data_IF_489045545098
#
_entry.id   IF_489045545098
#
_cell.length_a   1.000
_cell.length_b   1.000
_cell.length_c   1.000
_cell.angle_alpha   90.00
_cell.angle_beta   90.00
_cell.angle_gamma   90.00
#
_symmetry.space_group_name_H-M   'P 1'
#
loop_
_entity.id
_entity.type
_entity.pdbx_description
1 polymer ?
#
# COMPACT_ATOMS: atom_id res chain seq x y z
N UNK A 1 -5.47 36.64 -36.85
CA UNK A 1 -5.97 35.42 -36.56
C UNK A 1 -6.17 34.70 -37.97
N UNK A 2 -5.98 35.16 -38.96
CA UNK A 2 -6.81 34.14 -40.43
C UNK A 2 -5.60 33.67 -41.18
N UNK A 3 -4.34 34.23 -40.98
CA UNK A 3 -3.35 33.85 -41.86
C UNK A 3 -2.82 32.69 -41.99
N UNK A 4 -2.60 31.98 -40.34
CA UNK A 4 -2.45 30.60 -39.70
C UNK A 4 -3.37 29.30 -40.60
N UNK A 5 -4.29 29.69 -39.95
CA UNK A 5 -5.59 29.17 -40.62
C UNK A 5 -5.05 28.31 -41.98
N UNK A 6 -5.34 29.60 -43.26
CA UNK A 6 -4.79 29.15 -44.49
C UNK A 6 -3.90 28.61 -45.06
N UNK A 7 -2.80 28.48 -44.25
CA UNK A 7 -1.59 27.71 -44.25
C UNK A 7 -1.33 26.06 -43.72
N UNK A 8 -2.41 25.62 -43.06
CA UNK A 8 -2.69 24.46 -42.58
C UNK A 8 -3.66 23.93 -43.39
N UNK A 9 -4.69 24.53 -43.88
CA UNK A 9 -5.80 24.44 -45.01
C UNK A 9 -4.93 23.78 -46.40
N UNK A 10 -3.98 24.68 -46.73
CA UNK A 10 -3.36 24.29 -48.01
C UNK A 10 -2.30 23.15 -47.86
N UNK A 11 -1.33 23.00 -46.69
CA UNK A 11 -0.92 21.79 -46.59
C UNK A 11 -1.25 20.38 -46.01
N UNK A 12 -2.54 20.82 -45.97
CA UNK A 12 -3.42 19.12 -45.98
C UNK A 12 -4.17 18.88 -46.99
N UNK A 13 -4.01 20.01 -48.30
CA UNK A 13 -4.61 19.67 -49.56
C UNK A 13 -3.90 18.89 -50.41
N UNK A 14 -2.52 18.84 -49.77
CA UNK A 14 -1.00 18.35 -50.49
C UNK A 14 -0.86 17.28 -50.22
N UNK A 15 -1.59 16.19 -49.18
CA UNK A 15 -1.14 14.93 -49.19
C UNK A 15 0.23 14.74 -47.69
N UNK A 16 0.91 15.76 -47.77
CA UNK A 16 2.17 16.45 -46.41
C UNK A 16 1.63 15.36 -45.27
N UNK A 17 2.09 14.24 -45.00
CA UNK A 17 1.90 13.80 -43.59
C UNK A 17 2.32 14.82 -42.72
N UNK A 18 1.83 15.80 -41.89
CA UNK A 18 2.49 16.42 -40.69
C UNK A 18 2.45 15.12 -39.77
N UNK A 19 3.66 14.87 -39.38
CA UNK A 19 4.28 14.04 -38.12
C UNK A 19 4.19 15.58 -37.23
N UNK A 20 3.33 15.49 -35.94
CA UNK A 20 3.13 16.49 -34.74
C UNK A 20 4.47 15.80 -34.30
N UNK A 21 4.75 16.86 -33.57
CA UNK A 21 6.07 16.62 -32.25
C UNK A 21 5.88 15.45 -31.27
N UNK A 22 4.36 15.18 -31.00
CA UNK A 22 3.96 14.16 -30.44
C UNK A 22 4.36 12.64 -30.76
N UNK A 23 3.70 12.14 -32.39
CA UNK A 23 4.42 11.47 -32.82
C UNK A 23 5.69 10.42 -33.03
N UNK A 24 6.36 11.37 -33.09
CA UNK A 24 7.76 11.40 -33.33
C UNK A 24 8.55 11.06 -31.99
N UNK A 25 7.72 12.24 -31.04
CA UNK A 25 8.19 11.31 -29.64
C UNK A 25 7.61 10.23 -28.97
N UNK A 26 7.02 9.74 -29.20
CA UNK A 26 5.82 8.42 -28.70
C UNK A 26 6.86 7.07 -29.74
N UNK A 27 7.33 7.45 -31.17
CA UNK A 27 7.86 6.69 -31.69
C UNK A 27 9.16 6.86 -31.38
N UNK A 28 9.67 7.36 -30.66
CA UNK A 28 11.57 7.57 -30.38
C UNK A 28 11.32 6.61 -28.89
N UNK A 29 10.37 7.13 -28.47
CA UNK A 29 10.31 6.20 -27.11
C UNK A 29 10.14 5.02 -27.08
N UNK A 30 9.26 4.04 -28.18
CA UNK A 30 8.83 2.98 -28.08
C UNK A 30 10.36 2.65 -28.67
N UNK A 31 11.06 3.21 -29.64
CA UNK A 31 12.47 2.77 -29.80
C UNK A 31 12.88 2.72 -29.33
N UNK A 32 12.94 3.54 -28.40
CA UNK A 32 14.12 3.71 -27.37
C UNK A 32 14.12 2.53 -25.81
N UNK A 33 12.61 2.23 -26.14
CA UNK A 33 11.79 0.92 -25.28
C UNK A 33 12.52 -0.68 -26.20
N UNK A 34 12.34 -1.06 -26.79
CA UNK A 34 12.88 -1.72 -27.78
C UNK A 34 14.18 -1.80 -27.87
N UNK A 35 14.75 -0.69 -27.64
CA UNK A 35 16.50 -0.88 -27.33
C UNK A 35 17.21 -1.45 -26.56
N UNK A 36 16.09 -0.90 -25.32
CA UNK A 36 17.19 -1.44 -24.05
C UNK A 36 17.39 -3.31 -24.11
N UNK A 37 18.62 -3.25 -23.86
CA UNK A 37 19.11 -4.32 -23.47
C UNK A 37 18.25 -4.95 -22.42
N UNK A 38 17.62 -6.43 -22.73
CA UNK A 38 16.83 -7.11 -21.01
C UNK A 38 17.62 -7.36 -20.05
N UNK A 39 17.85 -6.25 -19.38
CA UNK A 39 18.52 -6.25 -17.98
C UNK A 39 18.38 -7.30 -17.38
N UNK A 40 19.25 -8.22 -17.27
CA UNK A 40 19.06 -9.34 -16.49
C UNK A 40 17.84 -8.66 -15.16
N UNK A 41 16.72 -9.51 -15.43
CA UNK A 41 15.72 -9.41 -14.26
C UNK A 41 15.81 -10.17 -13.31
N UNK A 42 17.14 -9.51 -12.21
CA UNK A 42 16.91 -10.40 -10.78
C UNK A 42 15.77 -10.48 -10.98
N UNK A 43 15.26 -11.87 -10.92
CA UNK A 43 13.82 -12.59 -10.51
C UNK A 43 13.05 -11.53 -9.59
N UNK A 44 12.17 -10.22 -9.97
CA UNK A 44 10.89 -10.32 -8.96
C UNK A 44 10.39 -11.03 -8.57
N UNK A 45 10.12 -11.05 -7.33
CA UNK A 45 9.33 -12.26 -6.77
C UNK A 45 7.83 -11.90 -7.22
N UNK A 46 7.35 -12.64 -7.93
CA UNK A 46 6.01 -12.77 -8.42
C UNK A 46 4.94 -12.45 -7.40
N UNK A 47 4.01 -11.28 -7.64
CA UNK A 47 2.89 -10.65 -7.40
C UNK A 47 2.55 -12.13 -6.24
N UNK A 48 1.73 -12.63 -6.67
CA UNK A 48 1.80 -14.40 -5.87
C UNK A 48 2.43 -14.32 -4.75
N UNK A 49 3.79 -14.65 -4.86
CA UNK A 49 4.53 -14.19 -3.77
C UNK A 49 4.87 -13.70 -3.07
N UNK A 50 4.63 -12.71 -3.25
CA UNK A 50 4.14 -11.07 -2.26
C UNK A 50 3.11 -11.28 -1.35
N UNK A 51 2.06 -11.61 -2.23
CA UNK A 51 0.67 -11.67 -1.51
C UNK A 51 0.67 -13.11 -0.91
N UNK A 52 0.95 -14.04 -0.75
CA UNK A 52 1.12 -14.84 0.41
C UNK A 52 2.07 -15.03 1.38
N UNK A 53 2.83 -13.97 1.29
CA UNK A 53 3.82 -13.80 2.21
C UNK A 53 3.49 -12.09 2.76
N UNK A 54 2.60 -11.75 2.14
CA UNK A 54 1.86 -10.43 2.93
C UNK A 54 0.21 -10.66 3.51
N UNK A 55 0.74 -10.60 5.04
CA UNK A 55 -0.27 -10.84 6.24
C UNK A 55 -0.55 -9.81 6.94
N UNK A 56 -1.86 -10.22 7.78
CA UNK A 56 -1.98 -8.46 8.87
C UNK A 56 -1.42 -9.29 9.96
N UNK A 57 0.38 -9.06 10.33
CA UNK A 57 0.79 -9.72 11.31
C UNK A 57 0.57 -8.51 12.47
N UNK A 58 0.45 -9.36 13.38
CA UNK A 58 0.06 -8.25 15.39
C UNK A 58 1.48 -9.16 15.67
N UNK A 59 1.99 -9.70 15.74
CA UNK A 59 3.57 -9.78 16.55
C UNK A 59 4.74 -9.60 15.49
N UNK A 60 5.55 -9.07 15.94
CA UNK A 60 7.12 -8.70 15.55
C UNK A 60 8.18 -9.24 16.33
N UNK A 61 9.20 -9.39 15.55
CA UNK A 61 10.30 -10.08 16.11
C UNK A 61 10.99 -8.58 17.10
N UNK A 62 11.19 -8.37 18.27
CA UNK A 62 11.82 -7.49 19.13
C UNK A 62 13.27 -7.25 18.97
N UNK A 63 13.90 -8.05 18.90
CA UNK A 63 15.44 -7.84 18.22
C UNK A 63 15.59 -7.16 17.04
N UNK A 64 14.89 -6.97 16.66
CA UNK A 64 14.62 -6.03 14.72
C UNK A 64 14.47 -4.77 15.22
N UNK A 65 15.36 -3.90 14.75
CA UNK A 65 14.96 -2.35 14.51
C UNK A 65 14.28 -2.07 13.27
N UNK A 66 13.37 -1.39 12.90
CA UNK A 66 13.13 -0.79 11.70
C UNK A 66 13.67 0.41 11.17
N UNK A 67 14.48 0.43 10.52
CA UNK A 67 15.19 2.06 10.31
C UNK A 67 14.22 2.66 9.54
N UNK A 68 14.70 4.26 9.56
CA UNK A 68 14.27 5.40 8.96
C UNK A 68 13.92 5.21 7.28
N UNK A 69 15.22 4.63 6.57
CA UNK A 69 15.60 4.36 5.24
C UNK A 69 14.90 3.27 4.77
N UNK A 70 14.16 2.34 5.81
CA UNK A 70 13.37 1.65 5.23
C UNK A 70 11.43 1.64 4.88
N UNK A 71 11.32 3.16 6.23
CA UNK A 71 10.14 3.06 6.43
C UNK A 71 10.02 4.14 4.90
N UNK A 72 10.83 4.95 4.47
CA UNK A 72 11.21 6.07 3.52
C UNK A 72 11.09 5.23 2.01
N UNK A 73 11.51 4.31 2.16
CA UNK A 73 11.58 3.16 1.01
C UNK A 73 10.05 2.71 0.80
N UNK A 74 9.04 2.24 1.67
CA UNK A 74 7.89 1.84 1.80
C UNK A 74 6.94 3.47 1.06
N UNK A 75 7.34 4.30 1.86
CA UNK A 75 6.62 5.69 1.77
C UNK A 75 6.34 5.92 0.14
N UNK A 76 7.76 5.55 -0.22
CA UNK A 76 8.19 5.89 -1.89
C UNK A 76 7.23 5.26 -2.74
N UNK A 77 6.78 4.41 -2.77
CA UNK A 77 5.46 3.72 -3.23
C UNK A 77 4.13 4.04 -3.57
N UNK A 78 3.95 5.58 -2.82
CA UNK A 78 2.42 6.07 -2.87
C UNK A 78 3.27 7.14 -3.95
N UNK A 79 4.02 7.12 -4.46
CA UNK A 79 4.32 8.08 -6.00
C UNK A 79 4.46 7.48 -7.00
N UNK A 80 4.46 5.76 -7.03
CA UNK A 80 4.34 5.28 -8.15
C UNK A 80 2.26 4.58 -8.39
N UNK A 81 1.48 4.49 -7.71
CA UNK A 81 0.57 4.15 -7.39
C UNK A 81 -0.77 5.11 -8.39
N UNK A 82 -1.85 4.84 -8.36
CA UNK A 82 -2.98 5.96 -9.39
C UNK A 82 -3.51 6.14 -7.83
N UNK A 83 -3.98 7.59 -8.06
CA UNK A 83 -4.59 8.03 -7.46
C UNK A 83 -6.15 8.99 -8.60
N UNK A 84 -7.56 9.03 -7.36
CA UNK A 84 -8.83 9.23 -8.50
C UNK A 84 -8.04 10.57 -8.50
N UNK A 85 -8.54 11.03 -10.05
CA UNK A 85 -8.35 12.52 -10.83
C UNK A 85 -7.26 12.40 -10.40
N UNK A 86 -5.52 12.30 -10.22
CA UNK A 86 -4.74 12.41 -9.54
C UNK A 86 -4.56 13.12 -8.45
N UNK A 87 -5.18 13.19 -7.24
CA UNK A 87 -5.68 14.54 -6.56
C UNK A 87 -4.15 14.22 -5.44
N UNK A 88 -3.87 13.04 -5.40
CA UNK A 88 -2.38 12.85 -4.25
C UNK A 88 -3.16 13.82 -2.98
N UNK A 89 -3.55 13.30 -2.33
CA UNK A 89 -4.27 13.74 -0.99
C UNK A 89 -3.70 13.55 0.25
N UNK A 90 -3.15 12.04 -0.12
CA UNK A 90 -2.59 11.50 1.26
C UNK A 90 -0.90 12.06 1.44
N UNK A 91 -0.59 12.31 3.05
CA UNK A 91 0.76 12.37 3.36
C UNK A 91 0.70 11.40 4.70
N UNK A 92 2.22 11.17 4.87
CA UNK A 92 2.58 10.48 5.74
C UNK A 92 3.71 10.62 6.94
N UNK A 93 3.42 10.35 7.96
CA UNK A 93 4.02 10.30 8.87
C UNK A 93 4.98 9.17 9.13
N UNK A 94 6.03 9.12 9.02
CA UNK A 94 6.80 7.88 10.11
C UNK A 94 7.18 8.10 11.44
N UNK A 95 7.00 7.12 12.12
CA UNK A 95 6.55 6.99 13.16
C UNK A 95 7.63 5.52 13.83
N UNK A 96 8.96 5.95 14.82
CA UNK A 96 10.18 4.99 15.10
C UNK A 96 10.01 5.62 16.71
N UNK A 97 11.00 4.50 17.18
CA UNK A 97 11.24 4.45 18.53
C UNK A 97 10.68 4.74 19.48
N UNK A 98 11.22 6.15 19.84
CA UNK A 98 10.05 6.46 21.58
C UNK A 98 8.97 7.13 21.01
N UNK A 99 8.30 7.26 19.77
CA UNK A 99 7.01 8.25 18.99
C UNK A 99 6.49 6.31 19.46
N UNK A 100 6.91 5.76 19.17
CA UNK A 100 6.06 4.25 18.86
C UNK A 100 5.31 3.44 20.06
N UNK A 101 5.69 4.45 20.78
CA UNK A 101 4.71 4.40 22.59
C UNK A 101 3.40 4.95 22.10
N UNK A 102 3.78 5.77 21.66
CA UNK A 102 2.39 7.09 21.76
C UNK A 102 2.25 6.48 20.68
N UNK A 103 1.87 5.83 19.67
CA UNK A 103 0.68 5.32 18.52
C UNK A 103 0.47 3.73 19.47
N UNK A 104 1.18 3.26 20.04
CA UNK A 104 0.96 1.95 20.49
C UNK A 104 -0.45 2.18 22.02
N UNK A 105 -0.32 3.06 22.01
CA UNK A 105 -1.23 3.82 23.18
C UNK A 105 -2.80 3.73 22.72
N UNK A 106 -2.38 3.99 21.55
CA UNK A 106 -3.86 4.54 20.97
C UNK A 106 -4.26 3.83 19.68
N UNK A 107 -3.68 2.90 19.93
CA UNK A 107 -4.10 1.74 18.30
C UNK A 107 -4.82 0.32 19.03
N UNK A 108 -5.92 -0.65 18.74
CA UNK A 108 -6.41 -0.98 18.87
C UNK A 108 -6.53 -2.42 17.97
N UNK A 109 -5.92 -3.64 18.73
CA UNK A 109 -5.29 -4.98 17.22
C UNK A 109 -6.23 -6.06 18.20
N UNK A 110 -6.56 -6.89 16.93
CA UNK A 110 -7.35 -8.47 17.35
C UNK A 110 -8.99 -8.43 17.54
N UNK A 111 -9.29 -7.40 17.12
CA UNK A 111 -11.01 -6.87 17.49
C UNK A 111 -11.81 -7.87 16.92
N UNK A 112 -11.25 -9.18 16.41
CA UNK A 112 -12.23 -10.48 16.06
C UNK A 112 -11.57 -11.71 17.18
N UNK A 113 -10.76 -11.46 17.62
CA UNK A 113 -10.15 -12.17 19.14
C UNK A 113 -9.76 -11.83 20.35
N UNK A 114 -10.56 -11.04 20.75
CA UNK A 114 -10.47 -10.09 22.17
C UNK A 114 -9.51 -10.97 22.76
N UNK A 115 -10.12 -12.05 23.55
CA UNK A 115 -9.33 -12.77 24.53
C UNK A 115 -7.70 -13.06 24.24
N UNK A 116 -7.47 -12.59 23.14
CA UNK A 116 -6.13 -12.84 23.23
C UNK A 116 -5.15 -11.57 23.93
N UNK A 117 -5.82 -10.45 23.89
CA UNK A 117 -5.20 -9.31 24.24
C UNK A 117 -3.81 -9.34 23.34
N UNK A 118 -3.97 -8.65 21.91
CA UNK A 118 -2.98 -8.42 20.91
C UNK A 118 -2.35 -6.77 20.69
N UNK A 119 -0.97 -6.74 20.92
CA UNK A 119 -0.15 -7.94 20.51
C UNK A 119 0.31 -8.32 21.61
N UNK A 120 0.65 -9.50 21.73
CA UNK A 120 1.18 -10.43 22.86
C UNK A 120 2.88 -9.23 23.30
N UNK A 121 2.90 -9.10 24.96
CA UNK A 121 3.81 -8.72 25.35
C UNK A 121 5.21 -9.10 24.61
N UNK A 122 6.27 -7.86 24.54
CA UNK A 122 7.19 -7.78 23.38
C UNK A 122 7.03 -8.72 22.52
N UNK A 123 5.84 -8.08 21.59
CA UNK A 123 5.98 -8.40 20.02
C UNK A 123 5.56 -7.10 19.56
N UNK A 124 5.39 -6.28 20.37
CA UNK A 124 4.49 -4.98 20.08
C UNK A 124 5.63 -4.37 18.80
N UNK A 125 4.37 -3.92 17.85
CA UNK A 125 5.11 -3.17 16.58
C UNK A 125 5.96 -1.56 17.37
N UNK A 126 7.77 -1.57 16.88
CA UNK A 126 8.13 -0.47 17.10
C UNK A 126 7.72 0.98 15.93
N UNK A 127 7.42 0.63 14.51
CA UNK A 127 7.34 1.17 13.50
C UNK A 127 6.45 1.65 13.23
N UNK A 128 6.00 2.72 12.41
CA UNK A 128 4.41 2.66 11.81
C UNK A 128 4.37 3.58 11.04
N UNK A 129 3.53 4.13 9.99
CA UNK A 129 3.38 5.09 9.38
C UNK A 129 1.67 5.50 9.39
N UNK A 130 1.70 6.96 9.53
CA UNK A 130 0.21 7.45 10.04
C UNK A 130 -0.29 7.66 8.85
N UNK A 131 -1.28 7.43 7.88
CA UNK A 131 -1.52 8.18 6.89
C UNK A 131 -2.98 8.61 7.22
N UNK A 132 -2.59 10.14 6.57
CA UNK A 132 -3.52 11.34 6.89
C UNK A 132 -3.93 11.86 5.38
N UNK A 133 -5.18 12.78 5.65
CA UNK A 133 -5.61 13.59 3.90
C UNK A 133 -5.67 15.13 4.88
N UNK A 134 -5.25 15.66 3.71
CA UNK A 134 -5.36 16.93 2.95
C UNK A 134 -6.62 17.61 3.09
N UNK A 135 -7.69 16.49 2.88
CA UNK A 135 -8.91 16.86 2.46
C UNK A 135 -9.80 16.31 3.11
N UNK A 136 -11.66 16.53 2.81
CA UNK A 136 -12.04 15.44 4.17
C UNK A 136 -12.17 14.06 3.73
N UNK A 137 -13.17 13.17 4.63
CA UNK A 137 -12.76 11.81 4.09
C UNK A 137 -13.83 11.83 3.29
N UNK A 138 -14.07 10.85 1.99
CA UNK A 138 -14.82 10.60 0.61
C UNK A 138 -14.77 8.85 0.41
N UNK A 139 -15.52 8.59 -0.37
CA UNK A 139 -15.26 7.39 -1.29
C UNK A 139 -13.80 7.15 -2.32
N UNK A 140 -13.59 8.15 -2.46
CA UNK A 140 -12.35 8.26 -3.43
C UNK A 140 -10.94 8.89 -2.39
N UNK A 141 -11.16 9.63 -1.88
CA UNK A 141 -9.84 9.23 -0.56
C UNK A 141 -9.92 7.81 0.28
N UNK A 142 -11.05 7.08 0.56
CA UNK A 142 -11.29 5.65 0.99
C UNK A 142 -10.44 4.81 0.44
N UNK A 143 -10.46 4.70 -1.12
CA UNK A 143 -10.15 3.99 -2.48
C UNK A 143 -9.06 4.21 -2.59
N UNK A 144 -8.24 5.67 -2.89
CA UNK A 144 -7.00 6.15 -2.82
C UNK A 144 -6.30 5.54 -1.73
N UNK A 145 -7.03 5.59 0.11
CA UNK A 145 -5.82 4.77 0.98
C UNK A 145 -6.64 3.42 0.62
N UNK A 146 -6.72 2.69 0.22
CA UNK A 146 -6.67 1.15 0.15
C UNK A 146 -6.06 0.80 -0.74
N UNK A 147 -5.31 1.55 -1.71
CA UNK A 147 -4.60 1.20 -2.77
C UNK A 147 -2.70 1.52 -2.16
N UNK A 148 -3.05 2.87 -1.38
CA UNK A 148 -1.48 3.28 -1.18
C UNK A 148 -1.09 2.25 -0.22
N UNK A 149 -1.73 2.02 0.87
CA UNK A 149 -1.61 0.85 1.97
C UNK A 149 -1.57 -0.53 1.65
N UNK A 150 -1.92 -0.83 0.84
CA UNK A 150 -2.13 -2.18 0.31
C UNK A 150 -0.44 -1.89 -0.63
N UNK A 151 0.16 -0.86 -1.35
CA UNK A 151 0.86 -1.42 -2.11
C UNK A 151 2.64 -0.78 -1.03
N UNK A 152 2.38 0.07 -0.21
CA UNK A 152 3.16 0.02 1.08
C UNK A 152 3.36 -0.80 1.83
N UNK A 153 2.42 -2.16 1.89
CA UNK A 153 2.52 -3.43 2.93
C UNK A 153 3.29 -4.42 1.91
N UNK A 154 2.58 -4.30 0.81
CA UNK A 154 3.57 -5.51 -0.13
C UNK A 154 5.11 -4.91 -0.45
N UNK A 155 5.52 -3.20 -0.20
CA UNK A 155 6.84 -2.88 -0.18
C UNK A 155 7.54 -3.52 0.87
N UNK A 156 6.43 -3.40 1.99
CA UNK A 156 7.61 -4.11 3.22
C UNK A 156 7.48 -5.37 3.12
N UNK A 157 6.55 -6.21 2.49
CA UNK A 157 6.72 -7.59 2.19
C UNK A 157 8.48 -7.92 1.26
N UNK A 158 8.14 -7.33 0.32
CA UNK A 158 9.29 -7.59 -0.40
C UNK A 158 10.68 -6.82 -0.09
N UNK A 159 10.86 -5.89 0.87
CA UNK A 159 12.21 -6.04 1.49
C UNK A 159 12.18 -6.86 3.06
N UNK A 160 11.54 -8.02 3.16
CA UNK A 160 11.61 -9.06 4.37
C UNK A 160 10.97 -8.43 5.46
N UNK A 161 10.37 -7.13 5.57
CA UNK A 161 9.16 -6.50 6.26
C UNK A 161 7.94 -7.53 6.37
N UNK A 162 6.85 -6.74 7.31
CA UNK A 162 5.47 -6.87 7.18
C UNK A 162 4.74 -6.39 7.83
N UNK A 163 3.26 -6.17 8.05
CA UNK A 163 2.80 -4.86 8.49
C UNK A 163 1.36 -5.33 8.67
N UNK A 164 0.46 -4.35 8.83
CA UNK A 164 -1.00 -4.30 9.22
C UNK A 164 -1.51 -2.88 9.08
N UNK A 165 -2.62 -3.12 8.45
CA UNK A 165 -3.77 -1.57 8.25
C UNK A 165 -4.37 -2.10 9.69
N UNK A 166 -4.41 -0.95 10.31
CA UNK A 166 -4.90 -0.37 11.54
C UNK A 166 -6.02 0.91 11.69
N UNK A 167 -7.31 0.15 11.58
CA UNK A 167 -8.52 1.59 11.51
C UNK A 167 -9.01 1.71 12.80
N UNK A 168 -8.73 0.95 13.82
CA UNK A 168 -9.45 0.61 15.37
C UNK A 168 -8.05 1.84 15.78
N UNK A 169 -8.51 3.06 15.85
CA UNK A 169 -7.28 3.97 16.63
C UNK A 169 -8.00 5.40 17.23
N UNK A 170 -7.54 6.15 18.37
CA UNK A 170 -8.05 7.16 18.70
C UNK A 170 -7.50 8.37 17.37
N UNK A 171 -8.53 8.76 17.05
CA UNK A 171 -7.93 9.35 15.90
C UNK A 171 -7.28 11.43 16.43
N UNK A 172 -8.12 11.72 17.18
CA UNK A 172 -8.29 13.04 17.67
C UNK A 172 -6.77 12.97 18.20
N UNK A 173 -6.93 12.19 19.46
CA UNK A 173 -5.58 11.79 20.21
C UNK A 173 -4.46 11.49 19.76
N UNK A 174 -4.15 11.12 18.95
CA UNK A 174 -2.71 10.75 17.93
C UNK A 174 -2.54 11.29 16.98
N UNK A 175 -3.64 12.48 16.69
CA UNK A 175 -3.03 13.76 15.82
C UNK A 175 -2.60 14.98 16.61
N UNK A 176 -3.06 14.89 17.68
CA UNK A 176 -2.72 16.12 19.34
C UNK A 176 -1.21 15.31 19.77
N UNK A 177 -0.66 14.18 19.95
CA UNK A 177 0.09 13.77 20.44
C UNK A 177 1.48 13.73 19.05
N UNK A 178 1.02 13.61 17.84
CA UNK A 178 2.14 13.40 16.90
C UNK A 178 2.33 14.28 15.98
N UNK A 179 1.65 15.51 16.52
CA UNK A 179 1.52 16.97 16.23
C UNK A 179 1.18 16.83 14.60
N UNK A 180 -0.05 16.57 14.55
CA UNK A 180 -0.43 16.07 13.10
C UNK A 180 -1.02 17.21 12.09
N UNK A 181 -0.46 18.14 11.47
CA UNK A 181 -1.10 18.95 10.63
C UNK A 181 -2.83 18.46 9.69
N UNK A 182 -2.89 17.05 9.61
CA UNK A 182 -3.59 16.84 8.66
C UNK A 182 -4.04 15.49 9.49
N UNK A 183 -5.82 15.18 8.87
CA UNK A 183 -6.50 14.23 9.91
C UNK A 183 -5.92 12.79 9.49
N UNK A 184 -5.61 11.74 10.34
CA UNK A 184 -5.28 10.63 10.42
C UNK A 184 -6.14 9.34 10.47
N UNK A 185 -5.90 8.63 9.06
CA UNK A 185 -7.07 8.10 8.10
C UNK A 185 -6.95 6.48 8.27
N UNK A 186 -5.62 6.15 9.08
CA UNK A 186 -5.09 5.26 8.43
C UNK A 186 -3.61 5.23 9.14
N UNK A 187 -3.56 4.31 10.20
CA UNK A 187 -2.51 3.57 11.19
C UNK A 187 -1.65 2.46 10.17
N UNK A 188 -0.59 1.87 9.87
CA UNK A 188 0.19 0.97 9.63
C UNK A 188 1.21 0.45 10.30
N UNK A 189 1.25 -0.55 11.32
CA UNK A 189 2.48 -1.08 11.92
C UNK A 189 3.41 -1.98 10.94
N UNK A 190 4.55 -1.84 10.95
CA UNK A 190 5.60 -1.99 10.27
C UNK A 190 7.09 -2.82 11.36
N UNK A 191 7.07 -4.32 10.98
CA UNK A 191 7.70 -4.54 11.56
C UNK A 191 9.11 -5.91 10.88
N UNK A 192 9.57 -6.89 11.51
CA UNK A 192 9.44 -8.07 11.02
C UNK A 192 8.58 -9.22 11.54
N UNK A 193 8.27 -9.82 10.97
CA UNK A 193 7.11 -10.43 11.35
C UNK A 193 7.79 -12.06 11.88
N UNK A 194 7.19 -11.99 13.43
CA UNK A 194 7.05 -12.68 14.23
C UNK A 194 6.32 -13.86 14.67
N UNK A 195 5.00 -13.79 14.07
CA UNK A 195 3.86 -14.63 13.50
C UNK A 195 3.92 -15.70 12.27
N UNK A 196 3.47 -17.26 12.80
CA UNK A 196 3.39 -17.96 11.83
C UNK A 196 1.53 -17.98 11.03
N UNK A 197 1.11 -17.65 10.05
CA UNK A 197 -0.04 -17.40 9.49
C UNK A 197 -0.56 -17.96 8.04
N UNK A 198 -1.29 -19.35 8.23
CA UNK A 198 -1.81 -20.22 7.23
C UNK A 198 -3.49 -19.40 6.88
N UNK A 199 -2.99 -19.68 5.00
CA UNK A 199 -4.24 -19.05 4.42
C UNK A 199 -5.31 -21.17 4.74
N UNK A 200 -6.42 -20.71 4.73
CA UNK A 200 -7.33 -22.09 4.71
C UNK A 200 -8.27 -21.76 3.54
N UNK A 201 -8.84 -22.85 2.78
CA UNK A 201 -9.86 -22.80 1.62
C UNK A 201 -11.35 -22.75 2.78
N UNK A 202 -12.46 -22.27 2.05
CA UNK A 202 -13.35 -22.24 2.72
C UNK A 202 -14.55 -21.76 1.76
N UNK A 203 -15.62 -22.32 1.68
CA UNK A 203 -17.19 -22.95 1.15
C UNK A 203 -17.88 -21.10 0.97
N UNK A 204 -18.50 -20.51 0.53
CA UNK A 204 -19.48 -19.54 0.65
C UNK A 204 -20.14 -20.65 1.58
N UNK A 205 -20.69 -19.19 2.85
CA UNK A 205 -21.49 -19.74 3.98
C UNK A 205 -20.74 -20.26 5.43
N UNK A 206 -19.08 -20.79 4.81
CA UNK A 206 -19.01 -21.67 6.11
C UNK A 206 -18.32 -19.98 6.83
N UNK A 207 -17.91 -20.38 7.73
CA UNK A 207 -17.19 -19.30 8.66
C UNK A 207 -15.98 -18.65 8.55
N UNK A 208 -15.97 -17.15 8.05
CA UNK A 208 -14.54 -16.30 7.68
C UNK A 208 -14.10 -15.54 9.36
N UNK A 209 -14.38 -16.43 10.35
CA UNK A 209 -13.70 -15.87 11.62
C UNK A 209 -12.51 -16.57 11.31
N UNK A 210 -11.30 -15.77 11.44
CA UNK A 210 -9.89 -16.35 11.68
C UNK A 210 -9.78 -16.86 13.17
N UNK A 211 -9.08 -17.38 13.20
CA UNK A 211 -8.62 -18.87 14.61
C UNK A 211 -7.03 -18.94 14.54
N UNK A 212 -6.36 -19.18 16.07
CA UNK A 212 -5.14 -20.26 16.68
C UNK A 212 -5.50 -21.18 16.91
N UNK A 213 -4.36 -21.84 16.59
CA UNK A 213 -4.46 -23.19 17.19
C UNK A 213 -2.58 -23.85 17.31
N UNK A 214 -1.86 -24.15 17.71
CA UNK A 214 -1.22 -24.86 17.75
C UNK A 214 0.17 -23.65 17.70
N UNK A 215 0.23 -22.26 17.90
CA UNK A 215 0.79 -21.37 17.86
C UNK A 215 0.99 -20.87 16.66
N UNK A 216 -0.47 -21.51 15.74
CA UNK A 216 -0.24 -20.59 14.12
C UNK A 216 -1.88 -20.07 13.96
N UNK A 217 -1.73 -19.33 13.35
CA UNK A 217 -2.92 -17.85 12.75
C UNK A 217 -4.14 -18.33 11.57
N UNK A 218 -4.59 -19.16 11.56
CA UNK A 218 -5.56 -20.07 10.34
C UNK A 218 -6.56 -18.68 10.05
N UNK A 219 -6.35 -18.06 8.36
CA UNK A 219 -7.28 -17.12 7.72
C UNK A 219 -8.10 -17.69 7.04
N UNK A 220 -9.30 -17.85 7.06
CA UNK A 220 -10.06 -18.83 5.79
C UNK A 220 -9.96 -17.75 4.85
N UNK A 221 -10.35 -18.17 3.83
CA UNK A 221 -10.25 -17.93 2.26
C UNK A 221 -11.09 -18.22 1.93
N UNK A 222 -12.35 -17.46 0.97
CA UNK A 222 -13.26 -18.15 -0.17
C UNK A 222 -12.93 -18.83 -1.22
N UNK A 223 -13.29 -20.02 -1.73
CA UNK A 223 -12.48 -20.21 -3.51
C UNK A 223 -12.77 -19.25 -3.86
N UNK A 224 -11.97 -19.37 -5.47
CA UNK A 224 -12.16 -18.43 -6.70
C UNK A 224 -13.96 -18.31 -7.24
N UNK A 225 -14.22 -19.70 -7.10
CA UNK A 225 -15.24 -20.29 -7.51
C UNK A 225 -16.67 -19.65 -7.46
N UNK A 226 -16.30 -19.04 -5.66
CA UNK A 226 -17.23 -18.43 -5.38
C UNK A 226 -17.39 -16.85 -4.95
N UNK A 227 -16.43 -16.44 -5.81
CA UNK A 227 -15.50 -15.35 -5.94
C UNK A 227 -16.38 -14.42 -7.24
N UNK A 228 -16.88 -15.01 -7.90
CA UNK A 228 -17.00 -14.94 -9.59
C UNK A 228 -18.46 -15.34 -9.94
N UNK A 229 -19.17 -13.72 -9.78
CA UNK A 229 -20.61 -13.43 -10.08
C UNK A 229 -21.11 -14.35 -11.52
N UNK A 230 -22.40 -15.03 -12.03
CA UNK A 230 -22.71 -15.59 -13.36
C UNK A 230 -23.36 -14.78 -13.85
#
# INVERSE_FOLDING_TARGET
MCAVAYVELILYLRGDKFFTMADNYLEKKMEDYKAQPAAKRRSAASLRRLLLHHRSYRGYDPSFKVREDQLRKIIEVATLVPSARNQQVLRFRPVLDDEADVVLRHIRLGGALPELHLPFAGTEPRAYIVICSTVEESKYVDVDLGIVAQSMLLQATEIGLGGICIGAFDREPLRQRLNLRYEPLLVLAIGRPAERIELVECSEGESLTYYRREGTHYVPKIKVENLILK
#
